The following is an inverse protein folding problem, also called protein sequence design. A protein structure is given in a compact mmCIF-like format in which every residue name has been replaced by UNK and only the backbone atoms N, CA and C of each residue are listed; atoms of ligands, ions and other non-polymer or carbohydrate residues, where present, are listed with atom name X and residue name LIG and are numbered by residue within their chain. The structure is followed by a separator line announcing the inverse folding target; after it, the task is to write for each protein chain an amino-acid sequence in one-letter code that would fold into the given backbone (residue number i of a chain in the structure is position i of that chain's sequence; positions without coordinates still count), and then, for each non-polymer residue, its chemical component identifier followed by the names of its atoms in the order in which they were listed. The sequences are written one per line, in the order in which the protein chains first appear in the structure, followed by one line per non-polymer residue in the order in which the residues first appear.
data_IF_709661550737
#
_entry.id   IF_709661550737
#
_cell.length_a   1.000
_cell.length_b   1.000
_cell.length_c   1.000
_cell.angle_alpha   90.00
_cell.angle_beta   90.00
_cell.angle_gamma   90.00
#
_symmetry.space_group_name_H-M   'P 1'
#
loop_
_entity.id
_entity.type
_entity.pdbx_description
1 polymer ?
#
# COMPACT_ATOMS: atom_id res chain seq x y z
N UNK A 1 -12.71 24.87 -30.57
CA UNK A 1 -13.87 24.90 -29.65
C UNK A 1 -14.36 23.94 -29.80
N UNK A 2 -14.67 22.68 -31.31
CA UNK A 2 -15.51 21.48 -30.85
C UNK A 2 -13.88 20.51 -30.53
N UNK A 3 -12.93 20.69 -31.63
CA UNK A 3 -11.72 19.88 -31.44
C UNK A 3 -11.46 19.72 -30.20
N UNK A 4 -11.34 20.96 -29.09
CA UNK A 4 -10.68 20.91 -28.24
C UNK A 4 -11.81 20.10 -27.03
N UNK A 5 -13.11 19.98 -27.11
CA UNK A 5 -13.75 19.66 -26.50
C UNK A 5 -13.99 18.11 -26.20
N UNK A 6 -13.72 17.47 -27.85
CA UNK A 6 -13.98 16.29 -27.86
C UNK A 6 -12.67 15.22 -27.21
N UNK A 7 -11.30 16.30 -27.20
CA UNK A 7 -10.53 15.77 -26.84
C UNK A 7 -9.87 15.23 -25.21
N UNK A 8 -10.71 16.35 -25.00
CA UNK A 8 -11.08 16.48 -23.10
C UNK A 8 -11.88 15.48 -22.77
N UNK A 9 -13.24 15.55 -23.05
CA UNK A 9 -13.99 14.23 -23.08
C UNK A 9 -13.24 12.28 -23.18
N UNK A 10 -12.22 12.60 -24.03
CA UNK A 10 -11.47 11.12 -24.60
C UNK A 10 -10.67 10.88 -23.55
N UNK A 11 -9.58 12.21 -23.06
CA UNK A 11 -8.69 12.07 -22.27
C UNK A 11 -9.18 12.11 -20.97
N UNK A 12 -10.59 12.04 -20.42
CA UNK A 12 -11.38 12.03 -19.26
C UNK A 12 -11.70 10.35 -19.47
N UNK A 13 -12.21 9.79 -20.18
CA UNK A 13 -12.27 8.87 -20.76
C UNK A 13 -11.51 7.44 -20.07
N UNK A 14 -10.42 7.75 -20.75
CA UNK A 14 -8.88 7.08 -20.71
C UNK A 14 -8.50 7.19 -19.59
N UNK A 15 -8.55 8.32 -18.67
CA UNK A 15 -7.96 8.16 -17.13
C UNK A 15 -9.21 7.78 -16.42
N UNK A 16 -10.60 7.45 -16.73
CA UNK A 16 -11.28 6.71 -15.69
C UNK A 16 -10.61 5.17 -15.78
N UNK A 17 -10.41 4.65 -17.43
CA UNK A 17 -10.07 3.14 -17.26
C UNK A 17 -8.80 2.60 -16.56
N UNK A 18 -7.90 4.22 -17.00
CA UNK A 18 -6.47 3.62 -16.31
C UNK A 18 -6.69 3.68 -14.76
N UNK A 19 -7.32 4.44 -14.40
CA UNK A 19 -7.91 4.67 -12.75
C UNK A 19 -8.62 3.19 -12.25
N UNK A 20 -9.13 3.00 -12.82
CA UNK A 20 -10.04 1.16 -12.31
C UNK A 20 -9.18 -0.17 -12.55
N UNK A 21 -8.01 0.23 -13.81
CA UNK A 21 -7.00 -0.76 -13.49
C UNK A 21 -5.99 -0.65 -12.85
N UNK A 22 -5.85 -0.05 -12.61
CA UNK A 22 -4.39 0.55 -11.10
C UNK A 22 -5.19 0.33 -9.76
N UNK A 23 -6.33 0.83 -9.80
CA UNK A 23 -7.17 -0.12 -8.35
C UNK A 23 -7.12 -1.37 -8.70
N UNK A 24 -7.77 -2.39 -9.44
CA UNK A 24 -7.96 -3.57 -9.47
C UNK A 24 -6.41 -4.63 -9.47
N UNK A 25 -5.44 -3.67 -10.29
CA UNK A 25 -4.04 -4.54 -9.83
C UNK A 25 -3.96 -4.53 -8.32
N UNK A 26 -4.12 -3.24 -7.67
CA UNK A 26 -3.92 -2.91 -5.93
C UNK A 26 -4.84 -3.34 -5.51
N UNK A 27 -5.97 -4.05 -5.79
CA UNK A 27 -6.76 -5.12 -4.99
C UNK A 27 -6.47 -6.36 -5.24
N UNK A 28 -5.98 -6.65 -6.08
CA UNK A 28 -5.04 -8.07 -5.90
C UNK A 28 -4.01 -7.87 -5.52
N UNK A 29 -3.15 -7.20 -4.95
CA UNK A 29 -1.70 -6.62 -4.74
C UNK A 29 -2.26 -6.79 -3.29
N UNK A 30 -3.21 -6.05 -2.48
CA UNK A 30 -3.47 -6.27 -1.41
C UNK A 30 -4.14 -7.36 -0.31
N UNK A 31 -4.76 -8.63 -1.49
CA UNK A 31 -5.09 -9.42 -1.63
C UNK A 31 -4.05 -10.37 -1.27
N UNK A 32 -2.88 -10.71 -2.16
CA UNK A 32 -1.48 -11.11 -1.84
C UNK A 32 -0.76 -11.06 -0.63
N UNK A 33 -0.95 -9.97 -0.48
CA UNK A 33 -0.28 -9.21 0.95
C UNK A 33 -0.80 -9.71 2.06
N UNK A 34 -2.40 -10.01 1.84
CA UNK A 34 -3.18 -10.54 3.27
C UNK A 34 -2.74 -12.20 3.26
N UNK A 35 -2.88 -12.79 1.96
CA UNK A 35 -2.54 -13.97 2.23
C UNK A 35 -0.96 -14.51 2.60
N UNK A 36 0.06 -13.97 2.37
CA UNK A 36 1.27 -13.85 2.64
C UNK A 36 1.15 -13.12 4.79
N UNK A 37 0.42 -12.33 5.20
CA UNK A 37 0.78 -12.54 6.68
C UNK A 37 -0.27 -13.14 7.16
N UNK A 38 -1.18 -14.34 7.02
CA UNK A 38 -1.38 -15.12 7.80
C UNK A 38 -0.68 -16.20 8.15
N UNK A 39 0.47 -16.20 7.96
CA UNK A 39 1.32 -17.09 8.61
C UNK A 39 1.89 -16.44 9.63
N UNK A 40 1.57 -15.20 10.37
CA UNK A 40 2.77 -14.41 11.03
C UNK A 40 1.57 -14.55 12.19
N UNK A 41 2.80 -14.57 13.67
CA UNK A 41 1.50 -13.80 14.54
C UNK A 41 0.55 -13.10 14.98
N UNK A 42 0.85 -12.03 14.59
CA UNK A 42 -0.60 -10.73 14.50
C UNK A 42 -1.17 -10.89 13.51
N UNK A 43 -1.16 -11.53 12.46
CA UNK A 43 -1.78 -11.88 11.16
C UNK A 43 -3.77 -10.94 11.19
N UNK A 44 -3.86 -10.99 12.21
CA UNK A 44 -5.34 -10.58 12.94
C UNK A 44 -5.49 -9.01 12.44
N UNK A 45 -4.42 -8.07 12.50
CA UNK A 45 -4.20 -6.76 12.44
C UNK A 45 -3.97 -7.16 11.12
N UNK A 46 -2.93 -7.15 10.49
CA UNK A 46 -2.35 -6.86 8.82
C UNK A 46 -3.34 -7.71 7.99
N UNK A 47 -3.54 -8.48 8.20
CA UNK A 47 -5.17 -9.28 6.87
C UNK A 47 -6.02 -8.48 7.32
N UNK A 48 -6.48 -7.58 8.16
CA UNK A 48 -7.49 -6.79 8.23
C UNK A 48 -7.20 -5.82 7.55
N UNK A 49 -6.16 -5.22 7.75
CA UNK A 49 -5.76 -3.56 7.15
C UNK A 49 -6.01 -3.81 5.77
N UNK A 50 -5.18 -4.94 5.09
CA UNK A 50 -4.90 -5.35 3.33
C UNK A 50 -6.13 -5.69 3.28
N UNK A 51 -7.59 -6.38 3.59
CA UNK A 51 -8.48 -7.13 3.18
C UNK A 51 -9.26 -5.81 3.19
N UNK A 52 -9.24 -4.91 4.42
CA UNK A 52 -10.15 -3.97 4.27
C UNK A 52 -9.56 -2.78 3.39
N UNK A 53 -8.35 -2.92 2.89
CA UNK A 53 -7.76 -1.90 1.73
C UNK A 53 -8.15 -2.09 0.53
N UNK A 54 -8.19 -3.78 0.26
CA UNK A 54 -8.71 -4.13 -0.84
C UNK A 54 -10.01 -4.41 -1.10
N UNK A 55 -10.79 -4.27 -0.13
CA UNK A 55 -12.42 -3.54 -0.95
C UNK A 55 -12.91 -2.68 -0.82
N UNK A 56 -11.88 -1.26 -0.39
CA UNK A 56 -11.93 0.24 -0.77
C UNK A 56 -11.94 -0.26 -2.28
N UNK A 57 -10.29 -0.32 -2.72
CA UNK A 57 -9.84 -0.28 -3.72
C UNK A 57 -11.00 -1.36 -4.91
N UNK A 58 -11.33 -2.44 -4.46
CA UNK A 58 -12.78 -3.20 -5.12
C UNK A 58 -13.93 -2.24 -5.84
N UNK A 59 -14.36 -1.50 -4.23
CA UNK A 59 -15.51 -0.71 -4.72
C UNK A 59 -15.03 0.76 -5.49
N UNK A 60 -13.61 1.72 -5.97
CA UNK A 60 -13.09 2.32 -6.98
C UNK A 60 -12.74 1.38 -8.40
N UNK A 61 -13.25 0.55 -8.46
CA UNK A 61 -13.60 -0.84 -9.65
C UNK A 61 -14.86 -0.61 -10.03
N UNK A 62 -15.73 -1.03 -8.95
CA UNK A 62 -17.20 -1.21 -9.64
C UNK A 62 -18.25 -0.59 -9.35
N UNK A 63 -17.76 0.62 -8.81
CA UNK A 63 -18.32 1.92 -8.58
C UNK A 63 -17.99 3.47 -7.66
N UNK A 64 -17.26 3.99 -8.10
CA UNK A 64 -16.94 5.01 -7.53
C UNK A 64 -17.49 6.09 -6.58
N UNK A 65 -18.64 5.94 -6.31
CA UNK A 65 -19.78 6.31 -5.93
C UNK A 65 -20.33 5.90 -4.97
N UNK A 66 -20.30 4.64 -4.72
CA UNK A 66 -21.03 3.55 -3.46
C UNK A 66 -20.38 4.13 -2.04
N UNK A 67 -19.54 4.76 -1.80
CA UNK A 67 -18.67 4.64 -0.75
C UNK A 67 -18.49 6.58 -0.49
N UNK A 68 -19.03 6.73 0.89
CA UNK A 68 -18.83 7.96 1.43
C UNK A 68 -17.73 8.42 1.70
N UNK A 69 -16.93 9.83 1.15
CA UNK A 69 -15.40 10.61 1.85
C UNK A 69 -15.51 10.09 2.88
N UNK A 70 -16.57 10.20 3.83
CA UNK A 70 -16.09 10.02 5.60
C UNK A 70 -15.53 8.69 5.53
N UNK A 71 -16.27 8.01 4.96
CA UNK A 71 -15.62 6.15 5.92
C UNK A 71 -13.92 6.69 5.34
N UNK A 72 -13.55 6.82 3.90
CA UNK A 72 -12.35 7.10 3.05
C UNK A 72 -11.62 7.78 4.35
N UNK A 73 -11.68 8.94 4.72
CA UNK A 73 -11.35 9.95 5.54
C UNK A 73 -10.45 9.56 6.76
N UNK A 74 -11.88 8.64 7.72
CA UNK A 74 -11.42 7.90 8.53
C UNK A 74 -10.55 6.69 9.06
N UNK A 75 -10.66 6.17 7.91
CA UNK A 75 -9.72 5.11 7.98
C UNK A 75 -8.32 5.39 7.51
N UNK A 76 -8.08 6.44 6.31
CA UNK A 76 -6.99 6.86 6.03
C UNK A 76 -6.49 7.47 7.62
N UNK A 77 -7.19 7.94 8.24
CA UNK A 77 -6.86 9.15 9.67
C UNK A 77 -5.99 7.92 10.62
N UNK A 78 -7.43 6.68 10.52
CA UNK A 78 -6.80 5.73 11.52
C UNK A 78 -5.14 5.09 11.01
N UNK A 79 -5.30 4.62 10.00
CA UNK A 79 -3.82 3.92 9.34
C UNK A 79 -2.97 5.26 9.51
N UNK A 80 -2.94 6.61 9.47
CA UNK A 80 -2.07 7.39 10.01
C UNK A 80 -1.37 7.22 11.40
N UNK A 81 -2.78 6.91 12.05
CA UNK A 81 -2.07 6.84 13.67
C UNK A 81 -1.58 5.90 14.17
N UNK A 82 -1.58 5.00 13.36
CA UNK A 82 -0.71 3.58 13.19
C UNK A 82 0.72 3.80 13.00
N UNK A 83 0.64 4.53 11.43
CA UNK A 83 1.92 4.42 11.15
C UNK A 83 2.99 5.52 12.22
N UNK A 84 1.66 6.63 12.75
CA UNK A 84 2.85 7.69 13.77
C UNK A 84 2.97 6.55 15.15
N UNK A 85 2.07 5.71 15.55
CA UNK A 85 2.52 4.43 16.98
C UNK A 85 3.57 3.87 16.71
N UNK A 86 3.37 2.82 15.28
CA UNK A 86 4.79 2.26 14.68
C UNK A 86 5.94 2.96 14.67
N UNK A 87 6.15 3.85 13.75
CA UNK A 87 7.13 4.74 14.29
C UNK A 87 7.81 5.20 15.27
N UNK A 88 7.00 5.48 16.37
CA UNK A 88 6.81 5.66 17.98
C UNK A 88 7.99 4.51 18.39
N UNK A 89 7.03 3.92 18.41
CA UNK A 89 7.58 1.94 18.93
C UNK A 89 9.19 1.98 18.33
N UNK A 90 9.09 2.57 17.20
CA UNK A 90 10.52 2.33 16.28
C UNK A 90 11.88 3.32 17.00
N UNK A 91 11.03 4.39 16.94
CA UNK A 91 12.38 5.33 17.66
C UNK A 91 12.22 4.86 18.99
N UNK A 92 11.45 4.14 20.00
CA UNK A 92 11.75 4.17 21.29
C UNK A 92 13.15 2.92 21.54
N UNK A 93 12.66 2.11 20.42
CA UNK A 93 13.18 1.08 20.47
C UNK A 93 14.91 1.14 20.33
N UNK A 94 14.88 2.00 19.30
CA UNK A 94 16.56 2.46 18.62
C UNK A 94 17.35 3.31 19.65
N UNK A 95 16.07 4.41 20.62
CA UNK A 95 16.83 5.09 21.76
C UNK A 95 17.09 4.27 22.69
N UNK A 96 16.64 2.84 22.94
CA UNK A 96 16.71 2.68 24.21
C UNK A 96 18.03 1.10 24.29
N UNK A 97 17.95 0.82 23.01
CA UNK A 97 18.62 -0.40 22.73
C UNK A 97 20.28 0.19 22.04
N UNK A 98 20.30 1.79 21.54
CA UNK A 98 21.59 2.31 20.79
C UNK A 98 21.89 1.33 19.27
N UNK A 99 20.59 1.16 19.02
CA UNK A 99 20.92 0.04 17.92
C UNK A 99 20.09 1.12 16.38
N UNK A 100 20.91 1.59 15.32
CA UNK A 100 20.97 1.92 14.01
C UNK A 100 19.70 1.21 13.55
N UNK A 101 18.59 1.27 13.66
CA UNK A 101 17.30 0.64 13.10
C UNK A 101 17.36 1.24 11.57
N UNK A 102 18.11 2.22 11.29
CA UNK A 102 18.09 2.80 9.73
C UNK A 102 19.09 2.06 8.89
N UNK A 103 20.52 1.75 10.01
CA UNK A 103 21.68 1.00 9.39
C UNK A 103 21.40 -0.77 9.18
N UNK A 104 20.56 -0.84 10.35
CA UNK A 104 20.38 -2.38 10.43
C UNK A 104 19.14 -2.20 9.44
N UNK A 105 19.17 -2.44 7.70
CA UNK A 105 18.15 -2.74 7.00
C UNK A 105 16.52 -3.10 7.94
N UNK A 106 16.14 -1.76 7.56
CA UNK A 106 14.82 -1.36 8.08
C UNK A 106 13.55 -2.39 7.94
N UNK A 107 13.48 -2.83 6.19
CA UNK A 107 13.09 -3.65 5.40
C UNK A 107 13.11 -5.30 5.60
N UNK A 108 14.11 -5.55 6.50
CA UNK A 108 14.67 -7.07 6.65
C UNK A 108 13.83 -7.45 7.47
N UNK A 109 13.13 -6.74 8.66
CA UNK A 109 12.43 -6.73 9.58
C UNK A 109 11.17 -7.51 9.41
N UNK A 110 10.40 -8.32 10.02
CA UNK A 110 9.14 -8.52 9.83
C UNK A 110 7.80 -7.26 10.09
N UNK A 111 8.49 -6.21 10.98
CA UNK A 111 7.91 -4.97 11.57
C UNK A 111 7.48 -4.08 10.15
N UNK A 112 9.15 -3.99 9.55
CA UNK A 112 9.26 -2.68 8.77
C UNK A 112 8.55 -3.69 7.64
N UNK A 113 8.63 -4.13 7.08
CA UNK A 113 7.20 -4.64 6.07
C UNK A 113 5.77 -4.66 6.17
N UNK A 114 5.77 -4.93 7.37
CA UNK A 114 4.32 -4.21 7.51
C UNK A 114 4.12 -2.97 8.18
N UNK A 115 5.08 -1.99 8.39
CA UNK A 115 5.00 -0.81 8.36
C UNK A 115 4.73 -0.50 7.06
N UNK A 116 5.69 -0.70 5.97
CA UNK A 116 5.73 0.03 4.59
C UNK A 116 4.11 -0.73 3.99
N UNK A 117 4.05 -1.33 4.17
CA UNK A 117 2.28 -2.21 3.60
C UNK A 117 1.36 -1.38 4.23
N UNK A 118 1.35 -0.37 5.49
CA UNK A 118 0.15 -0.06 6.38
C UNK A 118 0.68 1.34 5.70
N UNK A 119 1.76 2.41 5.47
CA UNK A 119 2.12 2.96 4.90
C UNK A 119 1.67 3.00 3.08
N UNK A 120 1.86 1.99 2.43
CA UNK A 120 1.35 1.53 1.21
C UNK A 120 0.07 1.92 1.32
N UNK A 121 -1.28 1.19 1.56
CA UNK A 121 -2.02 1.55 2.25
C UNK A 121 -2.79 2.72 2.30
N UNK A 122 -2.27 3.04 3.37
CA UNK A 122 -2.98 4.87 3.72
C UNK A 122 -2.40 5.68 2.41
N UNK A 123 -1.44 5.31 1.95
CA UNK A 123 -1.20 6.05 0.94
C UNK A 123 -2.14 6.22 -0.10
N UNK A 124 -2.76 4.57 -0.41
CA UNK A 124 -3.56 4.38 -0.95
C UNK A 124 -4.77 5.53 -1.26
N UNK A 125 -5.50 4.90 0.11
CA UNK A 125 -6.83 5.82 0.28
C UNK A 125 -6.53 7.59 0.60
N UNK A 126 -5.29 7.99 0.31
CA UNK A 126 -5.17 9.32 0.62
C UNK A 126 -5.37 9.73 -1.13
N UNK A 127 -4.71 8.50 -1.99
CA UNK A 127 -4.95 9.01 -3.38
C UNK A 127 -6.43 9.05 -4.05
N UNK A 128 -7.31 8.18 -3.59
CA UNK A 128 -8.29 7.80 -3.55
C UNK A 128 -9.43 9.11 -3.04
N UNK A 129 -8.99 9.99 -1.96
CA UNK A 129 -9.89 10.79 -1.53
C UNK A 129 -8.99 12.15 -2.51
N UNK A 130 -8.20 12.22 -3.05
CA UNK A 130 -7.46 13.61 -3.19
C UNK A 130 -8.18 13.26 -4.84
N UNK A 131 -8.02 12.51 -5.63
CA UNK A 131 -8.97 12.11 -6.87
C UNK A 131 -10.42 12.43 -6.95
N UNK A 132 -11.04 11.95 -5.29
CA UNK A 132 -12.42 12.52 -5.61
C UNK A 132 -12.34 13.95 -5.02
N UNK A 133 -11.58 14.83 -4.34
CA UNK A 133 -11.90 15.89 -4.21
C UNK A 133 -11.23 16.81 -5.18
N UNK A 134 -10.36 16.46 -6.33
CA UNK A 134 -9.84 17.16 -7.20
C UNK A 134 -10.17 17.27 -8.30
N UNK A 135 -11.46 16.60 -8.81
CA UNK A 135 -11.90 15.72 -9.73
C UNK A 135 -12.74 16.92 -10.66
N UNK A 136 -12.75 18.31 -10.81
CA UNK A 136 -12.74 19.17 -11.38
C UNK A 136 -11.41 19.42 -12.20
N UNK A 137 -9.97 19.26 -12.49
CA UNK A 137 -8.79 19.54 -12.75
C UNK A 137 -8.03 18.25 -13.41
N UNK A 138 -8.32 18.23 -14.62
CA UNK A 138 -7.55 17.10 -15.99
C UNK A 138 -5.82 17.37 -15.40
N UNK A 139 -5.49 18.15 -14.85
CA UNK A 139 -3.74 18.16 -14.62
C UNK A 139 -3.62 17.40 -13.52
N UNK A 140 -4.17 17.69 -12.90
CA UNK A 140 -4.01 17.23 -11.30
C UNK A 140 -4.86 15.59 -10.84
N UNK A 141 -6.00 15.39 -12.09
CA UNK A 141 -6.31 13.84 -12.20
C UNK A 141 -5.10 13.21 -12.93
N UNK A 142 -4.12 13.37 -14.04
CA UNK A 142 -3.02 13.32 -14.69
C UNK A 142 -1.92 12.70 -13.40
N UNK A 143 -1.78 13.28 -12.94
CA UNK A 143 -0.73 13.32 -11.72
C UNK A 143 -1.11 12.55 -11.06
N UNK A 144 -2.44 12.39 -10.08
CA UNK A 144 -3.10 11.62 -9.34
C UNK A 144 -2.79 9.88 -9.62
N UNK A 145 -3.42 9.43 -11.04
CA UNK A 145 -2.99 8.59 -11.93
C UNK A 145 -2.08 7.91 -11.95
N UNK A 146 -0.69 9.13 -12.32
CA UNK A 146 0.51 8.80 -11.93
C UNK A 146 1.11 8.08 -11.02
N UNK A 147 1.00 8.78 -10.02
CA UNK A 147 1.07 8.75 -8.30
C UNK A 147 0.69 7.18 -7.85
N UNK A 148 -0.48 6.90 -8.38
CA UNK A 148 -1.21 5.35 -8.31
C UNK A 148 -0.72 4.20 -9.19
N UNK A 149 -0.05 4.35 -10.48
CA UNK A 149 0.66 3.82 -11.53
C UNK A 149 2.00 2.81 -10.74
N UNK A 150 2.45 4.35 -10.15
CA UNK A 150 3.69 4.08 -9.23
C UNK A 150 4.20 3.15 -8.43
N UNK A 151 2.94 3.77 -7.72
CA UNK A 151 2.73 3.09 -6.19
C UNK A 151 2.26 1.26 -6.25
N UNK A 152 1.58 1.03 -7.77
CA UNK A 152 1.25 -0.14 -7.53
C UNK A 152 2.77 -0.88 -8.13
N UNK A 153 3.35 -0.21 -9.31
CA UNK A 153 4.15 -0.90 -10.12
C UNK A 153 5.35 -1.36 -9.24
N UNK A 154 5.79 -0.54 -8.42
CA UNK A 154 6.88 -0.73 -7.08
C UNK A 154 6.68 -1.97 -6.90
N UNK A 155 5.96 -2.28 -5.83
CA UNK A 155 5.36 -3.21 -4.97
C UNK A 155 5.70 -4.23 -5.96
N UNK A 156 4.21 -4.40 -6.85
CA UNK A 156 4.40 -5.71 -7.73
C UNK A 156 5.95 -5.86 -8.51
N UNK A 157 6.39 -5.02 -9.12
CA UNK A 157 7.65 -5.41 -9.67
C UNK A 157 8.95 -5.50 -8.51
N UNK A 158 8.86 -5.24 -7.41
CA UNK A 158 9.94 -5.63 -6.63
C UNK A 158 9.73 -7.53 -6.04
N UNK A 159 8.32 -7.44 -5.86
CA UNK A 159 7.44 -9.21 -5.63
C UNK A 159 7.93 -10.05 -6.70
N UNK A 160 7.78 -9.42 -7.71
CA UNK A 160 8.09 -10.31 -9.02
C UNK A 160 9.24 -10.59 -8.95
N UNK A 161 10.24 -10.06 -9.02
CA UNK A 161 11.83 -10.26 -8.49
C UNK A 161 12.28 -11.44 -8.16
N UNK A 162 11.47 -11.07 -6.73
CA UNK A 162 11.32 -12.23 -5.26
C UNK A 162 10.89 -13.35 -5.86
N UNK A 163 9.95 -13.56 -6.36
CA UNK A 163 9.38 -14.98 -7.15
C UNK A 163 9.90 -15.30 -8.21
N UNK A 164 10.60 -14.62 -9.46
CA UNK A 164 11.12 -15.52 -10.56
C UNK A 164 12.30 -15.90 -10.62
N UNK A 165 13.08 -15.85 -9.92
CA UNK A 165 14.62 -16.82 -9.50
C UNK A 165 15.12 -16.98 -7.71
N UNK A 166 15.38 -17.94 -7.52
CA UNK A 166 15.94 -18.51 -6.67
C UNK A 166 17.55 -17.68 -6.71
N UNK A 167 18.10 -17.54 -7.67
CA UNK A 167 19.54 -16.21 -7.37
C UNK A 167 19.28 -14.84 -7.41
N UNK A 168 17.96 -14.28 -7.34
CA UNK A 168 17.67 -12.72 -6.75
C UNK A 168 17.18 -13.06 -5.68
N UNK A 169 16.57 -14.22 -5.10
CA UNK A 169 16.16 -13.86 -3.84
C UNK A 169 17.20 -14.14 -3.04
N UNK A 170 18.82 -14.91 -3.05
CA UNK A 170 19.46 -14.56 -2.36
C UNK A 170 20.38 -13.58 -2.59
N UNK A 171 20.26 -13.12 -3.81
CA UNK A 171 21.05 -11.67 -3.96
C UNK A 171 20.43 -10.54 -3.09
N UNK A 172 19.02 -10.47 -2.69
CA UNK A 172 17.91 -9.30 -2.14
C UNK A 172 17.31 -9.87 -0.50
N UNK A 173 18.23 -9.55 0.45
CA UNK A 173 17.45 -10.04 1.42
C UNK A 173 16.56 -9.49 1.78
N UNK A 174 15.65 -8.52 1.51
CA UNK A 174 14.38 -8.35 1.59
C UNK A 174 13.56 -9.40 0.68
N UNK A 175 13.98 -10.23 0.39
CA UNK A 175 13.02 -11.30 -0.45
C UNK A 175 12.74 -12.87 0.35
N UNK A 176 14.07 -12.94 1.59
CA UNK A 176 13.55 -13.92 2.11
C UNK A 176 12.38 -13.50 3.26
N UNK A 177 12.11 -12.48 3.77
CA UNK A 177 10.97 -12.33 4.96
C UNK A 177 9.42 -11.85 3.69
N UNK A 178 9.25 -12.41 2.20
CA UNK A 178 8.24 -11.94 1.64
C UNK A 178 7.73 -13.25 1.31
N UNK A 179 8.24 -14.42 1.23
CA UNK A 179 7.76 -15.62 1.10
C UNK A 179 7.91 -16.87 1.46
N UNK A 180 8.81 -16.82 3.23
CA UNK A 180 8.14 -17.85 4.35
C UNK A 180 8.72 -17.16 5.42
N UNK A 181 7.71 -16.99 6.31
CA UNK A 181 8.09 -16.41 7.44
C UNK A 181 8.63 -17.04 8.74
N UNK A 182 9.71 -18.16 8.24
CA UNK A 182 10.05 -19.42 9.31
C UNK A 182 11.32 -18.59 9.84
N UNK A 183 11.31 -17.43 11.05
CA UNK A 183 12.03 -17.40 12.01
C UNK A 183 11.39 -17.00 12.78
N UNK A 184 11.50 -17.62 14.38
CA UNK A 184 11.03 -17.50 15.65
C UNK A 184 11.56 -15.66 16.10
N UNK A 185 10.14 -15.10 15.61
CA UNK A 185 10.41 -14.05 16.60
C UNK A 185 10.71 -13.83 17.99
N UNK A 186 11.94 -13.60 18.68
CA UNK A 186 11.66 -13.53 20.14
C UNK A 186 11.92 -12.25 20.08
N UNK A 187 10.49 -11.69 19.57
CA UNK A 187 9.90 -10.53 20.20
C UNK A 187 8.29 -10.76 20.84
N UNK A 188 8.54 -11.03 22.40
CA UNK A 188 7.44 -10.63 23.43
C UNK A 188 7.07 -9.15 23.51
N UNK A 189 5.61 -8.62 22.73
CA UNK A 189 5.77 -7.31 23.04
C UNK A 189 4.71 -8.03 24.84
N UNK A 190 5.48 -7.28 25.66
CA UNK A 190 4.67 -7.48 27.12
C UNK A 190 3.67 -6.27 26.98
N UNK A 191 2.64 -6.45 27.11
CA UNK A 191 1.52 -5.65 27.05
C UNK A 191 1.94 -4.56 28.31
#
# INVERSE_FOLDING_TARGET
MLLTIDNDNDNQSSNKFIWRTINGIGCVFFLFAAFVNLNDHDWYLWVTIYICTSIFLAIEVFNYRSLPNVIICVNALVFCLFIAYGCHLLFKYQYENNVDVVKNHFLQHEEGRELSGLALASSWLFLILLNRLLRFNYRLSFVIVSCGLFLVLVPVGMWSVCFVSNDWRQRFPQCHTMIVSEQHSHFHPTF
#
